data_IF_823713857649
#
_entry.id   IF_823713857649
#
_cell.length_a   1.000
_cell.length_b   1.000
_cell.length_c   1.000
_cell.angle_alpha   90.00
_cell.angle_beta   90.00
_cell.angle_gamma   90.00
#
_symmetry.space_group_name_H-M   'P 1'
#
loop_
_entity.id
_entity.type
_entity.pdbx_description
1 polymer ?
#
# COMPACT_ATOMS: atom_id res chain seq x y z
N UNK A 1 -6.77 5.06 -16.95
CA UNK A 1 -5.27 6.02 -17.20
C UNK A 1 -5.28 7.06 -15.95
N UNK A 2 -6.18 8.54 -15.76
CA UNK A 2 -6.10 9.19 -15.03
C UNK A 2 -6.07 8.78 -13.40
N UNK A 3 -6.43 7.87 -13.01
CA UNK A 3 -6.77 7.32 -11.73
C UNK A 3 -5.54 6.58 -11.34
N UNK A 4 -5.19 5.49 -11.99
CA UNK A 4 -3.76 4.82 -11.44
C UNK A 4 -2.56 6.12 -11.09
N UNK A 5 -2.39 7.20 -12.03
CA UNK A 5 -1.62 8.49 -11.82
C UNK A 5 -1.75 8.68 -10.49
N UNK A 6 -3.36 9.25 -10.11
CA UNK A 6 -3.54 9.81 -8.63
C UNK A 6 -3.34 8.49 -7.53
N UNK A 7 -3.17 6.95 -7.76
CA UNK A 7 -2.51 6.37 -6.24
C UNK A 7 -0.97 6.56 -6.51
N UNK A 8 -0.35 6.57 -7.94
CA UNK A 8 1.01 6.34 -7.74
C UNK A 8 1.57 7.74 -6.97
N UNK A 9 1.30 9.30 -7.01
CA UNK A 9 1.36 10.14 -5.84
C UNK A 9 0.92 9.92 -5.03
N UNK A 10 -0.23 9.28 -4.21
CA UNK A 10 -0.28 9.28 -3.15
C UNK A 10 0.32 8.10 -2.58
N UNK A 11 1.30 7.05 -3.14
CA UNK A 11 2.36 5.96 -3.17
C UNK A 11 3.33 6.70 -2.64
N UNK A 12 3.92 7.54 -3.76
CA UNK A 12 5.23 8.30 -3.00
C UNK A 12 4.94 8.96 -1.75
N UNK A 13 3.86 10.00 -1.62
CA UNK A 13 3.76 10.54 -0.94
C UNK A 13 4.02 9.20 1.03
N UNK A 14 3.52 8.57 0.78
CA UNK A 14 3.00 7.40 1.58
C UNK A 14 4.35 6.71 1.71
N UNK A 15 5.05 6.55 0.86
CA UNK A 15 6.64 5.53 0.88
C UNK A 15 7.64 6.91 1.95
N UNK A 16 7.05 8.30 1.47
CA UNK A 16 8.17 9.79 2.64
C UNK A 16 7.86 9.65 3.34
N UNK A 17 7.08 8.86 4.38
CA UNK A 17 6.41 9.10 5.36
C UNK A 17 6.16 7.49 5.97
N UNK A 18 7.56 6.94 6.26
CA UNK A 18 7.66 6.12 7.18
C UNK A 18 7.01 4.63 8.52
N UNK A 19 6.90 6.09 9.21
CA UNK A 19 6.39 6.16 10.13
C UNK A 19 4.61 5.59 10.33
N UNK A 20 4.46 5.86 8.99
CA UNK A 20 2.84 5.26 8.63
C UNK A 20 3.01 3.86 8.50
N UNK A 21 3.42 3.17 8.32
CA UNK A 21 4.04 2.23 8.68
C UNK A 21 3.94 1.25 9.73
N UNK A 22 3.48 0.07 10.04
CA UNK A 22 3.73 -0.60 11.45
C UNK A 22 3.94 -2.33 11.14
N UNK A 23 5.00 -2.96 10.88
CA UNK A 23 5.41 -4.22 10.23
C UNK A 23 4.81 -5.31 11.97
N UNK A 24 4.25 -6.20 11.19
CA UNK A 24 4.08 -7.21 12.14
C UNK A 24 4.16 -8.56 11.63
N UNK A 25 5.32 -9.35 11.00
CA UNK A 25 5.54 -10.58 10.39
C UNK A 25 5.13 -10.46 8.85
N UNK A 26 4.24 -11.42 8.48
CA UNK A 26 4.04 -10.92 7.04
C UNK A 26 2.15 -10.14 7.14
N UNK A 27 2.37 -9.26 8.30
CA UNK A 27 1.22 -8.21 8.04
C UNK A 27 1.58 -6.90 8.44
N UNK A 28 1.27 -5.51 8.06
CA UNK A 28 2.00 -4.74 7.67
C UNK A 28 0.33 -3.58 7.93
N UNK A 29 0.51 -2.95 8.99
CA UNK A 29 -0.86 -1.83 8.71
C UNK A 29 -0.30 -0.63 8.41
N UNK A 30 -0.90 0.51 7.42
CA UNK A 30 -0.93 1.89 6.74
C UNK A 30 -1.94 2.86 7.49
N UNK A 31 -1.22 3.58 8.25
CA UNK A 31 -2.18 4.99 8.85
C UNK A 31 -2.33 5.49 7.27
N UNK A 32 -3.20 5.19 6.01
CA UNK A 32 -4.13 5.79 5.00
C UNK A 32 -4.90 7.26 5.55
N UNK A 33 -5.08 7.87 4.07
CA UNK A 33 -6.00 9.29 4.21
C UNK A 33 -7.47 8.47 4.55
N UNK A 34 -7.83 7.42 4.34
CA UNK A 34 -8.72 6.75 4.53
C UNK A 34 -8.93 5.89 5.53
N UNK A 35 -8.12 6.06 7.04
CA UNK A 35 -8.30 5.09 8.33
C UNK A 35 -6.95 4.26 8.11
N UNK A 36 -6.66 3.35 9.15
CA UNK A 36 -5.79 2.00 8.51
C UNK A 36 -6.23 1.12 7.74
N UNK A 37 -5.30 0.48 7.05
CA UNK A 37 -5.36 0.05 5.67
C UNK A 37 -4.43 -1.60 5.92
N UNK A 38 -4.48 -2.90 5.92
CA UNK A 38 -4.04 -3.89 6.37
C UNK A 38 -3.58 -4.36 4.74
N UNK A 39 -2.16 -4.54 5.28
CA UNK A 39 -1.82 -5.37 4.03
C UNK A 39 -1.12 -6.76 4.53
N UNK A 40 -1.36 -7.62 3.11
CA UNK A 40 -0.95 -9.29 4.02
C UNK A 40 0.29 -9.50 3.03
N UNK A 41 1.24 -10.38 3.35
CA UNK A 41 2.14 -11.03 2.36
C UNK A 41 1.56 -12.69 2.51
N UNK A 42 1.23 -12.76 1.15
CA UNK A 42 0.92 -14.42 0.62
C UNK A 42 1.72 -14.75 -0.52
N UNK A 43 2.93 -15.58 -0.20
CA UNK A 43 4.05 -16.26 -0.86
C UNK A 43 5.10 -14.71 -0.89
N UNK A 44 5.32 -14.03 -1.93
CA UNK A 44 6.26 -12.64 -2.60
C UNK A 44 4.91 -12.03 -2.86
N UNK A 45 3.47 -11.86 -3.07
CA UNK A 45 2.96 -10.76 -3.42
C UNK A 45 2.23 -10.41 -2.16
N UNK A 46 2.14 -8.73 -2.20
CA UNK A 46 1.68 -8.07 -1.08
C UNK A 46 0.20 -7.47 -1.21
N UNK A 47 -1.04 -8.17 -0.26
CA UNK A 47 -2.67 -7.69 -0.78
C UNK A 47 -2.82 -7.13 0.38
N UNK A 48 -3.80 -6.06 -0.24
CA UNK A 48 -4.32 -4.77 0.60
C UNK A 48 -6.30 -4.82 0.73
N UNK A 49 -6.65 -4.16 1.64
CA UNK A 49 -8.05 -4.53 2.19
C UNK A 49 -8.67 -3.47 1.24
N UNK A 50 -7.77 -2.52 0.44
CA UNK A 50 -8.85 -1.67 -0.13
C UNK A 50 -9.77 -2.31 -1.38
N UNK A 51 -10.84 -1.40 -1.41
CA UNK A 51 -11.61 -1.29 -2.62
C UNK A 51 -10.79 -1.63 -4.17
N UNK A 52 -9.92 -0.46 -3.79
CA UNK A 52 -9.54 -0.11 -5.58
C UNK A 52 -8.13 -1.64 -5.75
N UNK A 53 -7.72 -1.63 -4.33
CA UNK A 53 -7.13 -3.20 -5.34
C UNK A 53 -7.78 -4.59 -5.42
N UNK A 54 -9.18 -4.50 -4.62
CA UNK A 54 -9.77 -5.27 -4.93
C UNK A 54 -10.35 -5.25 -6.21
N UNK A 55 -10.38 -4.41 -7.20
CA UNK A 55 -10.76 -4.02 -8.51
C UNK A 55 -9.55 -4.02 -9.55
N UNK A 56 -8.27 -3.71 -9.30
CA UNK A 56 -6.98 -3.46 -10.03
C UNK A 56 -6.03 -4.25 -9.54
N UNK A 57 -5.88 -4.94 -8.75
CA UNK A 57 -4.60 -5.63 -8.22
C UNK A 57 -3.58 -5.03 -7.83
N UNK A 58 -4.02 -3.63 -7.69
CA UNK A 58 -2.81 -2.65 -7.05
C UNK A 58 -3.47 -1.41 -6.47
N UNK A 59 -3.23 -0.62 -5.49
CA UNK A 59 -3.44 0.45 -5.32
C UNK A 59 -1.93 1.28 -4.34
N UNK A 60 -2.62 2.61 -3.71
CA UNK A 60 -1.18 3.20 -3.11
C UNK A 60 -0.78 2.71 -2.65
N UNK A 61 -0.62 2.05 -1.31
CA UNK A 61 -0.74 1.63 0.04
C UNK A 61 0.06 0.46 -0.46
N UNK A 62 -0.14 -0.34 -1.25
CA UNK A 62 0.84 -1.64 -2.39
C UNK A 62 1.92 -1.51 -2.72
N UNK A 63 1.97 -0.18 -3.38
CA UNK A 63 3.14 0.46 -4.36
C UNK A 63 3.53 1.25 -3.30
N UNK A 64 3.17 1.92 -2.09
CA UNK A 64 3.66 2.55 -1.37
C UNK A 64 5.36 1.56 -0.24
N UNK A 65 4.44 0.34 -0.03
CA UNK A 65 5.24 -0.64 0.87
C UNK A 65 6.35 -1.21 -0.61
N UNK A 66 5.58 -1.40 -1.45
CA UNK A 66 6.80 -2.55 -2.27
C UNK A 66 7.79 -1.06 -2.18
N UNK A 67 7.63 -0.32 -2.90
CA UNK A 67 8.96 0.98 -2.58
C UNK A 67 9.35 1.47 -1.50
N UNK A 68 9.12 0.83 -0.60
CA UNK A 68 9.62 1.13 1.00
C UNK A 68 10.74 -0.44 1.08
N UNK A 69 10.23 -1.30 0.89
CA UNK A 69 11.09 -2.66 0.79
C UNK A 69 11.44 -2.27 -0.36
N UNK A 70 11.91 -1.77 -1.25
CA UNK A 70 12.75 -2.38 -2.45
C UNK A 70 12.06 -3.21 -3.61
N UNK A 71 11.20 -3.59 -3.46
CA UNK A 71 10.50 -4.56 -4.22
C UNK A 71 9.52 -3.97 -5.59
#
# INVERSE_FOLDING_TARGET
MKEIEKKQIKAIRYANQPARFVMKGSIVTLQSDHGVRTLKKVGNIWFCDCTFYAKTTTCSHVMALESLLGQ
#
